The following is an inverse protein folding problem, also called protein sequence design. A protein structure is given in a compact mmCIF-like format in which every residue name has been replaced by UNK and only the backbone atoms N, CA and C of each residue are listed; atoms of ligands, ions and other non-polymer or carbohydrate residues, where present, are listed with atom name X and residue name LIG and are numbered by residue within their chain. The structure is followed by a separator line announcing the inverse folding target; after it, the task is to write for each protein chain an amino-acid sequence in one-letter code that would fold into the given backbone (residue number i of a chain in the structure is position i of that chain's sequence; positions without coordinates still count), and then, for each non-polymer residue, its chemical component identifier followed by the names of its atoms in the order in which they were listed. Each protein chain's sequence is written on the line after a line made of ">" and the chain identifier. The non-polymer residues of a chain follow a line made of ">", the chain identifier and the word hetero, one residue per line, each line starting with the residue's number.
data_IF_566620127686
#
_entry.id   IF_566620127686
#
_cell.length_a   1.000
_cell.length_b   1.000
_cell.length_c   1.000
_cell.angle_alpha   90.00
_cell.angle_beta   90.00
_cell.angle_gamma   90.00
#
_symmetry.space_group_name_H-M   'P 1'
#
loop_
_entity.id
_entity.type
_entity.pdbx_description
1 polymer ?
#
# COMPACT_ATOMS: atom_id res chain seq x y z
N UNK A 1 -29.26 -3.94 -36.29
CA UNK A 1 -29.39 -4.01 -34.79
C UNK A 1 -28.20 -4.31 -34.27
N UNK A 2 -27.41 -3.01 -34.02
CA UNK A 2 -26.12 -2.84 -33.47
C UNK A 2 -26.08 -2.78 -32.20
N UNK A 3 -25.39 -3.76 -30.89
CA UNK A 3 -25.79 -3.78 -29.58
C UNK A 3 -24.34 -2.79 -29.26
N UNK A 4 -24.06 -1.70 -28.80
CA UNK A 4 -23.62 -1.11 -28.48
C UNK A 4 -23.37 -0.99 -27.31
N UNK A 5 -21.95 -1.34 -26.33
CA UNK A 5 -22.01 -2.13 -24.87
C UNK A 5 -20.51 -2.36 -24.25
N UNK A 6 -19.91 -2.30 -24.82
CA UNK A 6 -18.51 -3.01 -24.91
C UNK A 6 -17.38 -2.40 -24.49
N UNK A 7 -17.37 -0.83 -24.46
CA UNK A 7 -16.08 -0.48 -24.16
C UNK A 7 -15.90 -0.27 -22.53
N UNK A 8 -16.72 -0.58 -21.54
CA UNK A 8 -16.86 0.05 -20.05
C UNK A 8 -15.76 -0.99 -19.05
N UNK A 9 -15.41 -2.14 -20.02
CA UNK A 9 -14.81 -2.87 -19.01
C UNK A 9 -13.23 -2.87 -18.89
N UNK A 10 -12.68 -2.11 -20.25
CA UNK A 10 -11.39 -1.76 -20.30
C UNK A 10 -10.88 -0.80 -19.55
N UNK A 11 -11.46 0.08 -18.88
CA UNK A 11 -11.15 1.19 -18.07
C UNK A 11 -10.40 1.11 -16.40
N UNK A 12 -10.62 -0.51 -16.17
CA UNK A 12 -10.77 -0.65 -14.42
C UNK A 12 -8.97 -1.02 -14.57
N UNK A 13 -8.09 -0.92 -15.71
CA UNK A 13 -6.21 -1.31 -15.70
C UNK A 13 -5.60 -0.43 -15.22
N UNK A 14 -5.86 0.92 -15.28
CA UNK A 14 -5.83 2.42 -14.60
C UNK A 14 -5.98 2.57 -13.72
N UNK A 15 -5.65 1.63 -12.77
CA UNK A 15 -5.81 2.50 -11.42
C UNK A 15 -4.22 2.89 -10.74
N UNK A 16 -3.95 4.03 -10.43
CA UNK A 16 -2.51 4.39 -10.31
C UNK A 16 -2.27 3.39 -8.57
N UNK A 17 -1.45 2.24 -9.01
CA UNK A 17 -1.31 1.85 -7.54
C UNK A 17 -0.82 3.29 -6.64
N UNK A 18 -1.72 3.65 -5.91
CA UNK A 18 -1.32 4.65 -4.66
C UNK A 18 0.05 2.99 -4.06
N UNK A 19 1.06 3.45 -3.80
CA UNK A 19 1.75 2.56 -3.35
C UNK A 19 1.53 2.70 -1.86
N UNK A 20 1.29 1.67 -1.20
CA UNK A 20 1.00 1.26 -0.09
C UNK A 20 2.25 1.22 1.11
N UNK A 21 2.79 2.56 1.42
CA UNK A 21 4.14 2.51 2.03
C UNK A 21 4.10 1.18 2.83
N UNK A 22 5.07 0.10 2.23
CA UNK A 22 4.46 -1.41 3.04
C UNK A 22 5.79 -1.77 2.52
N UNK A 23 6.32 -1.92 3.60
CA UNK A 23 7.67 -2.47 3.23
C UNK A 23 7.52 -4.04 3.25
N UNK A 24 6.68 -4.56 3.55
CA UNK A 24 6.34 -5.56 3.17
C UNK A 24 5.84 -6.19 2.13
N UNK A 25 5.22 -5.14 1.51
CA UNK A 25 4.34 -5.08 0.32
C UNK A 25 5.11 -5.33 -1.09
N UNK A 26 6.42 -4.53 -0.58
CA UNK A 26 7.47 -4.70 -1.96
C UNK A 26 7.51 -5.76 -2.29
N UNK A 27 7.23 -6.29 -3.58
CA UNK A 27 7.31 -7.47 -4.24
C UNK A 27 8.54 -7.86 -4.17
N UNK A 28 9.70 -7.16 -4.76
CA UNK A 28 11.47 -6.68 -4.95
C UNK A 28 11.82 -7.24 -3.63
N UNK A 29 11.12 -6.41 -1.86
CA UNK A 29 11.57 -6.66 -1.22
C UNK A 29 11.67 -7.91 -1.04
N UNK A 30 10.36 -8.90 -0.75
CA UNK A 30 9.29 -9.88 -0.45
C UNK A 30 10.73 -11.10 -1.34
N UNK A 31 10.63 -11.13 -2.63
CA UNK A 31 11.24 -11.36 -3.98
C UNK A 31 13.09 -12.29 -2.75
N UNK A 32 13.69 -10.91 -2.66
CA UNK A 32 14.73 -10.90 -2.19
C UNK A 32 14.83 -11.71 -0.76
N UNK A 33 14.34 -11.36 -0.21
CA UNK A 33 14.58 -11.82 1.31
C UNK A 33 13.80 -13.23 1.17
N UNK A 34 12.97 -14.21 0.42
CA UNK A 34 12.98 -15.41 0.15
C UNK A 34 14.01 -15.97 -0.81
N UNK A 35 14.81 -15.63 -1.70
CA UNK A 35 15.94 -15.88 -2.30
C UNK A 35 16.99 -15.85 -1.22
N UNK A 36 16.95 -15.22 -0.26
CA UNK A 36 18.24 -14.96 0.82
C UNK A 36 17.98 -16.27 1.58
N UNK A 37 16.44 -16.52 1.97
CA UNK A 37 16.48 -17.89 2.78
C UNK A 37 16.10 -19.09 2.15
N UNK A 38 15.99 -19.49 0.99
CA UNK A 38 15.85 -20.35 -0.15
C UNK A 38 17.08 -20.81 -0.97
N UNK A 39 17.91 -19.81 -1.08
CA UNK A 39 19.23 -20.03 -2.05
C UNK A 39 20.26 -19.67 -1.56
N UNK A 40 20.61 -18.49 -0.89
CA UNK A 40 21.84 -17.97 -0.53
C UNK A 40 21.77 -18.55 1.00
N UNK A 41 21.29 -18.57 2.14
CA UNK A 41 21.49 -19.39 3.24
C UNK A 41 21.94 -20.92 3.36
N UNK A 42 21.15 -21.70 2.68
CA UNK A 42 21.45 -23.17 2.48
C UNK A 42 22.92 -23.14 1.32
N UNK A 43 23.07 -22.26 0.60
CA UNK A 43 24.29 -22.23 0.63
C UNK A 43 25.74 -21.89 1.00
N UNK A 44 25.69 -21.04 1.35
CA UNK A 44 26.58 -20.16 2.30
C UNK A 44 26.61 -20.33 3.94
N UNK A 45 25.60 -21.10 4.46
CA UNK A 45 26.16 -21.40 5.87
C UNK A 45 25.76 -22.88 5.66
N UNK A 46 27.01 -23.44 6.26
CA UNK A 46 27.17 -24.58 6.60
C UNK A 46 26.68 -25.62 7.92
N UNK A 47 26.91 -24.54 9.06
CA UNK A 47 26.73 -24.73 10.32
C UNK A 47 25.11 -24.86 10.89
N UNK A 48 24.50 -25.96 10.78
CA UNK A 48 22.82 -26.13 10.89
C UNK A 48 22.27 -25.08 11.77
N UNK A 49 22.72 -25.04 13.17
CA UNK A 49 22.32 -24.15 14.13
C UNK A 49 22.11 -22.49 13.23
N UNK A 50 23.43 -22.53 12.74
CA UNK A 50 23.73 -21.06 12.56
C UNK A 50 22.56 -20.93 11.04
N UNK A 51 22.31 -21.68 10.17
CA UNK A 51 21.42 -22.07 8.95
C UNK A 51 19.87 -21.68 9.52
N UNK A 52 19.54 -22.71 10.31
CA UNK A 52 18.38 -22.66 11.46
C UNK A 52 17.36 -21.17 11.69
N UNK A 53 18.80 -20.53 12.35
CA UNK A 53 18.88 -19.18 12.87
C UNK A 53 18.21 -18.26 11.92
N UNK A 54 19.30 -18.36 10.63
CA UNK A 54 19.05 -17.15 9.78
C UNK A 54 17.97 -17.00 9.18
N UNK A 55 17.18 -18.94 8.50
CA UNK A 55 15.84 -19.01 8.27
C UNK A 55 14.82 -18.88 8.78
N UNK A 56 14.79 -19.01 10.16
CA UNK A 56 13.83 -17.86 11.12
C UNK A 56 13.73 -16.47 11.03
N UNK A 57 14.84 -16.04 11.17
CA UNK A 57 15.13 -14.67 10.93
C UNK A 57 14.31 -13.96 9.60
N UNK A 58 14.97 -14.78 8.48
CA UNK A 58 14.25 -14.33 7.56
C UNK A 58 13.17 -14.61 7.17
N UNK A 59 12.24 -15.41 7.42
CA UNK A 59 11.09 -15.90 7.48
C UNK A 59 9.83 -15.06 8.70
N UNK A 60 10.69 -14.09 9.57
CA UNK A 60 10.19 -13.10 10.28
C UNK A 60 9.94 -11.76 9.54
N UNK A 61 10.79 -11.69 8.23
CA UNK A 61 11.01 -10.58 7.42
C UNK A 61 10.14 -10.45 6.63
N UNK A 62 9.83 -11.55 5.94
CA UNK A 62 8.69 -12.06 4.84
C UNK A 62 7.54 -11.91 5.09
N UNK A 63 7.42 -11.99 6.87
CA UNK A 63 6.11 -12.24 7.23
C UNK A 63 5.60 -10.55 7.72
N UNK A 64 4.95 -10.87 8.80
CA UNK A 64 4.41 -9.51 9.65
C UNK A 64 4.91 -8.75 10.26
N UNK A 65 6.77 -9.10 10.36
CA UNK A 65 7.66 -8.76 11.70
C UNK A 65 7.75 -7.21 11.69
N UNK A 66 7.43 -6.27 10.96
CA UNK A 66 8.08 -4.91 10.82
C UNK A 66 6.18 -4.19 10.90
N UNK A 67 5.13 -4.87 10.37
CA UNK A 67 3.98 -4.15 10.96
C UNK A 67 3.62 -4.54 12.16
N UNK A 68 4.22 -5.67 12.82
CA UNK A 68 3.87 -6.22 14.36
C UNK A 68 4.93 -5.15 15.24
N UNK A 69 6.05 -4.89 14.68
CA UNK A 69 6.62 -4.04 15.39
C UNK A 69 5.68 -2.58 15.43
N UNK A 70 5.13 -2.18 14.41
CA UNK A 70 4.83 -0.69 14.34
C UNK A 70 3.29 -0.45 15.31
N UNK A 71 3.04 -1.65 15.26
CA UNK A 71 1.16 -1.39 15.57
C UNK A 71 1.35 -2.26 17.08
N UNK A 72 2.03 -2.69 17.70
CA UNK A 72 2.04 -3.53 19.18
C UNK A 72 3.05 -2.11 19.91
N UNK A 73 4.19 -1.37 19.47
CA UNK A 73 4.27 -0.24 20.32
C UNK A 73 4.06 1.02 20.41
N UNK A 74 4.16 0.72 18.85
CA UNK A 74 3.38 2.58 17.89
C UNK A 74 2.32 2.44 17.87
N UNK A 75 1.43 3.75 17.26
CA UNK A 75 0.20 3.94 16.93
C UNK A 75 -0.39 3.32 15.60
N UNK A 76 1.10 2.38 14.96
CA UNK A 76 1.20 2.64 13.65
C UNK A 76 1.12 3.36 12.32
N UNK A 77 1.34 4.44 12.78
CA UNK A 77 1.38 5.72 11.75
C UNK A 77 2.99 6.39 10.93
N UNK A 78 3.48 6.31 10.87
CA UNK A 78 4.71 6.77 10.10
C UNK A 78 4.56 7.97 8.73
N UNK A 79 5.47 9.09 8.72
CA UNK A 79 5.78 9.93 7.84
C UNK A 79 5.73 9.23 6.34
N UNK A 80 4.96 9.43 5.25
CA UNK A 80 5.13 8.31 4.01
C UNK A 80 6.26 8.38 3.07
N UNK A 81 6.94 9.47 3.35
CA UNK A 81 8.36 9.58 2.24
C UNK A 81 9.66 9.09 3.33
N UNK A 82 9.59 9.20 4.92
CA UNK A 82 10.67 8.03 5.40
C UNK A 82 10.21 6.62 5.17
N UNK A 83 9.15 6.27 4.83
CA UNK A 83 8.78 4.97 5.20
C UNK A 83 8.99 4.41 3.70
N UNK A 84 8.86 5.25 2.54
CA UNK A 84 9.05 4.81 1.18
C UNK A 84 10.87 4.85 0.67
N UNK A 85 11.69 6.03 1.36
CA UNK A 85 12.60 5.65 1.62
C UNK A 85 13.41 4.69 1.73
N UNK A 86 12.65 3.98 3.63
CA UNK A 86 13.17 2.90 4.01
C UNK A 86 12.94 1.62 3.26
N UNK A 87 11.74 1.62 2.15
CA UNK A 87 11.97 0.35 1.72
C UNK A 87 12.44 0.69 0.59
N UNK A 88 12.89 1.69 0.02
CA UNK A 88 14.22 1.44 -1.59
C UNK A 88 15.36 1.28 -0.94
N UNK A 89 15.36 1.48 0.50
CA UNK A 89 17.16 1.59 0.82
C UNK A 89 16.91 -0.30 1.21
N UNK A 90 15.84 -0.93 2.15
CA UNK A 90 15.82 -2.29 2.15
C UNK A 90 15.79 -3.30 0.97
N UNK A 91 14.93 -2.45 0.23
CA UNK A 91 15.15 -3.14 -1.62
C UNK A 91 16.47 -3.43 -2.30
N UNK A 92 17.44 -2.21 -1.81
CA UNK A 92 18.92 -2.41 -2.47
C UNK A 92 19.46 -2.65 -1.64
N UNK A 93 19.54 -2.92 -0.10
CA UNK A 93 20.42 -3.98 0.73
C UNK A 93 20.27 -5.69 0.55
N UNK A 94 18.56 -5.52 0.50
CA UNK A 94 18.55 -6.82 0.28
C UNK A 94 19.10 -7.30 -1.10
N UNK A 95 19.16 -7.13 -1.94
CA UNK A 95 19.50 -7.11 -3.38
C UNK A 95 20.90 -7.04 -3.31
N UNK A 96 21.79 -6.36 -2.35
CA UNK A 96 23.59 -6.39 -2.04
C UNK A 96 24.30 -7.61 -1.33
N UNK A 97 22.59 -7.98 0.09
CA UNK A 97 23.43 -9.15 0.31
C UNK A 97 23.05 -10.60 -0.51
N UNK A 98 22.50 -10.41 -1.33
CA UNK A 98 21.87 -11.39 -2.32
C UNK A 98 23.36 -11.78 -3.33
N UNK A 99 24.63 -10.79 -3.45
CA UNK A 99 25.32 -11.23 -4.01
C UNK A 99 26.56 -10.87 -3.51
N UNK A 100 26.54 -10.76 -2.15
CA UNK A 100 27.81 -10.26 -1.33
C UNK A 100 28.77 -11.79 -0.89
N UNK A 101 29.84 -11.66 -0.91
CA UNK A 101 30.36 -12.78 -0.90
C UNK A 101 30.99 -13.12 0.72
N UNK A 102 29.48 -14.08 2.03
CA UNK A 102 30.18 -13.70 3.34
C UNK A 102 29.29 -15.56 3.65
N UNK A 103 30.17 -16.09 4.23
CA UNK A 103 29.65 -17.51 4.60
C UNK A 103 29.60 -17.31 6.24
N UNK A 104 28.55 -18.51 6.68
CA UNK A 104 28.37 -18.53 8.05
C UNK A 104 27.99 -17.78 8.82
N UNK A 105 28.80 -17.45 9.85
CA UNK A 105 28.72 -16.44 11.00
C UNK A 105 28.36 -15.40 10.71
N UNK A 106 29.80 -14.30 9.62
CA UNK A 106 29.49 -13.62 8.80
C UNK A 106 28.67 -13.27 7.82
N UNK A 107 27.82 -14.29 7.39
CA UNK A 107 26.49 -14.04 6.52
C UNK A 107 25.53 -13.74 8.02
N UNK A 108 25.17 -14.84 8.76
CA UNK A 108 24.03 -14.26 9.56
C UNK A 108 24.70 -13.14 10.35
N UNK A 109 25.55 -12.50 10.71
CA UNK A 109 25.38 -11.29 11.21
C UNK A 109 25.12 -10.24 10.32
N UNK A 110 25.36 -10.31 9.17
CA UNK A 110 25.07 -9.44 8.12
C UNK A 110 23.31 -8.96 7.98
N UNK A 111 22.75 -10.41 8.10
CA UNK A 111 21.15 -10.54 8.20
C UNK A 111 21.07 -9.82 9.52
N UNK A 112 21.26 -10.40 10.59
CA UNK A 112 20.90 -9.76 11.97
C UNK A 112 21.28 -8.29 11.65
N UNK A 113 22.33 -8.03 11.62
CA UNK A 113 22.63 -6.33 11.48
C UNK A 113 21.99 -5.56 10.23
N UNK A 114 21.49 -6.20 9.47
CA UNK A 114 20.26 -5.48 8.26
C UNK A 114 18.70 -5.15 9.26
N UNK A 115 18.36 -6.44 9.66
CA UNK A 115 17.36 -6.22 10.75
C UNK A 115 17.30 -5.30 12.11
N UNK A 116 18.39 -5.22 12.26
CA UNK A 116 18.39 -4.21 13.31
C UNK A 116 18.49 -2.85 13.21
N UNK A 117 18.93 -2.53 11.74
CA UNK A 117 18.76 -1.72 10.94
C UNK A 117 18.00 -0.70 10.37
N UNK A 118 17.07 -1.46 10.08
CA UNK A 118 15.80 -1.07 9.38
C UNK A 118 15.15 -1.26 10.45
N UNK A 119 14.75 -2.17 11.30
CA UNK A 119 13.68 -1.74 12.83
C UNK A 119 14.25 -0.41 13.33
N UNK A 120 15.51 0.07 13.40
CA UNK A 120 15.47 1.22 14.17
C UNK A 120 15.19 2.22 13.18
N UNK A 121 15.87 2.58 11.96
CA UNK A 121 15.10 3.28 11.21
C UNK A 121 13.31 3.51 10.83
N UNK A 122 12.67 2.67 11.25
CA UNK A 122 11.46 2.45 11.18
C UNK A 122 10.65 2.76 13.06
N UNK A 123 11.35 2.58 13.29
CA UNK A 123 11.63 3.40 14.72
C UNK A 123 11.73 4.65 14.75
N UNK A 124 12.61 5.51 14.27
CA UNK A 124 12.45 6.99 14.19
C UNK A 124 11.50 7.27 13.40
N UNK A 125 11.31 6.92 12.41
CA UNK A 125 10.45 6.69 11.27
C UNK A 125 8.65 7.30 12.50
N UNK A 126 8.45 6.32 12.96
CA UNK A 126 7.09 5.96 13.93
C UNK A 126 7.36 7.29 15.04
N UNK A 127 8.72 6.74 15.48
CA UNK A 127 8.49 8.19 16.86
C UNK A 127 8.38 9.69 16.53
N UNK A 128 9.23 9.65 15.46
CA UNK A 128 8.59 11.48 14.30
C UNK A 128 7.46 11.54 14.66
N UNK A 129 6.24 10.42 14.34
CA UNK A 129 4.95 10.79 14.52
C UNK A 129 4.41 10.63 15.59
N UNK A 130 4.76 10.46 16.91
CA UNK A 130 4.33 10.39 18.30
C UNK A 130 4.79 11.71 19.01
N UNK A 131 5.44 12.09 18.39
CA UNK A 131 6.51 13.84 19.23
C UNK A 131 5.61 14.76 18.74
N UNK A 132 5.22 14.44 17.46
CA UNK A 132 4.55 15.87 16.72
C UNK A 132 2.85 15.56 17.24
N UNK A 133 2.59 16.82 17.76
CA UNK A 133 0.85 16.68 18.64
C UNK A 133 0.10 16.39 16.82
N UNK A 134 0.08 15.08 16.47
CA UNK A 134 -0.93 14.81 15.19
C UNK A 134 -2.25 14.23 16.41
N UNK A 135 -3.34 14.40 15.81
CA UNK A 135 -5.11 13.77 16.02
C UNK A 135 -5.11 13.13 14.83
N UNK A 136 -6.49 12.69 15.23
CA UNK A 136 -7.07 11.85 13.68
C UNK A 136 -7.33 12.60 12.54
N UNK A 137 -7.73 14.38 13.12
CA UNK A 137 -7.74 15.04 11.81
C UNK A 137 -6.78 15.71 10.93
N UNK A 138 -5.19 15.31 11.24
CA UNK A 138 -3.93 15.57 10.83
C UNK A 138 -2.70 16.22 11.92
N UNK A 139 -1.45 16.36 11.60
CA UNK A 139 -0.66 16.66 11.93
C UNK A 139 -0.18 18.26 11.57
N UNK A 140 0.14 18.87 12.57
CA UNK A 140 0.65 20.53 11.93
C UNK A 140 1.44 20.58 11.18
N UNK A 141 2.20 19.52 10.54
CA UNK A 141 3.77 19.81 10.03
C UNK A 141 2.81 19.16 8.40
N UNK A 142 1.93 19.22 7.70
CA UNK A 142 0.69 19.15 6.49
C UNK A 142 1.43 17.69 6.21
N UNK A 143 2.61 16.59 6.37
CA UNK A 143 2.98 15.91 6.07
C UNK A 143 2.67 14.59 5.55
N UNK A 144 2.39 13.94 4.49
CA UNK A 144 1.19 12.98 3.98
C UNK A 144 1.81 11.97 5.35
N UNK A 145 1.15 11.16 6.05
CA UNK A 145 1.41 10.25 6.78
C UNK A 145 0.56 8.67 6.37
N UNK A 146 1.21 7.44 6.81
CA UNK A 146 0.76 6.32 6.06
C UNK A 146 0.70 5.41 7.14
N UNK A 147 -0.48 4.83 7.59
CA UNK A 147 -0.87 3.70 8.65
C UNK A 147 -0.36 2.64 7.87
N UNK A 148 0.36 2.14 8.78
CA UNK A 148 1.60 0.68 8.38
C UNK A 148 0.97 -0.49 9.56
N UNK A 149 -0.66 -0.21 9.20
CA UNK A 149 -1.13 -0.91 9.69
C UNK A 149 -1.95 -1.83 8.71
N UNK A 150 -1.28 -3.25 8.64
CA UNK A 150 -2.09 -3.78 6.88
C UNK A 150 -3.17 -4.72 7.47
N UNK A 151 -4.24 -4.05 7.05
CA UNK A 151 -5.56 -4.83 7.04
C UNK A 151 -6.01 -3.62 5.83
N UNK A 152 -7.39 -4.32 5.28
CA UNK A 152 -8.03 -3.00 4.50
C UNK A 152 -7.91 -2.01 4.94
N UNK A 153 -7.69 -0.96 4.01
CA UNK A 153 -7.37 0.59 4.29
C UNK A 153 -8.45 0.95 4.70
N UNK A 154 -7.78 1.72 5.93
CA UNK A 154 -8.84 3.08 6.92
C UNK A 154 -9.83 3.04 5.15
N UNK A 155 -10.37 3.25 4.34
CA UNK A 155 -11.21 3.16 3.30
C UNK A 155 -12.02 4.51 3.83
N UNK A 156 -10.64 5.73 3.44
CA UNK A 156 -10.71 6.84 3.58
C UNK A 156 -12.05 6.91 2.67
N UNK A 157 -13.29 7.16 3.23
CA UNK A 157 -14.49 7.67 2.31
C UNK A 157 -14.30 8.40 0.84
N UNK A 158 -14.11 7.51 -0.12
CA UNK A 158 -14.58 8.32 -1.02
C UNK A 158 -16.09 8.81 -1.47
N UNK A 159 -16.59 9.25 0.29
CA UNK A 159 -18.12 10.20 0.10
C UNK A 159 -18.09 11.08 -0.76
N UNK A 160 -16.92 11.87 -0.75
CA UNK A 160 -16.83 12.64 -1.85
C UNK A 160 -17.29 12.68 -3.05
N UNK A 161 -16.55 11.39 -3.45
CA UNK A 161 -16.57 10.93 -5.14
C UNK A 161 -17.75 9.77 -5.58
N UNK A 162 -18.33 9.50 -4.04
CA UNK A 162 -19.63 8.59 -4.60
C UNK A 162 -20.57 9.00 -4.08
N UNK A 163 -20.42 10.53 -3.22
CA UNK A 163 -21.60 11.54 -3.05
C UNK A 163 -21.51 12.10 -4.52
N UNK A 164 -21.05 12.70 -4.88
CA UNK A 164 -20.84 13.41 -6.02
C UNK A 164 -21.70 12.68 -7.79
N UNK A 165 -21.02 11.29 -7.75
CA UNK A 165 -21.57 10.73 -8.30
C UNK A 165 -22.91 10.41 -7.98
N UNK A 166 -23.61 10.02 -7.32
CA UNK A 166 -24.84 9.63 -6.30
C UNK A 166 -25.72 10.83 -7.14
N UNK A 167 -24.97 12.26 -6.73
CA UNK A 167 -25.94 13.49 -7.13
C UNK A 167 -25.91 13.53 -8.70
N UNK A 168 -24.83 13.65 -9.58
CA UNK A 168 -25.22 13.71 -10.90
C UNK A 168 -25.88 12.82 -11.17
N UNK A 169 -26.37 11.26 -10.78
CA UNK A 169 -26.97 10.78 -11.56
C UNK A 169 -28.77 10.78 -11.23
N UNK A 170 -28.76 11.47 -10.11
CA UNK A 170 -30.24 11.58 -9.54
C UNK A 170 -30.60 13.04 -10.17
N UNK A 171 -29.43 13.60 -10.06
CA UNK A 171 -29.90 15.19 -11.35
C UNK A 171 -30.17 14.54 -12.55
N UNK A 172 -28.96 13.92 -13.08
CA UNK A 172 -29.54 13.27 -14.70
C UNK A 172 -31.10 12.85 -14.86
N UNK A 173 -31.39 12.14 -14.11
CA UNK A 173 -32.53 11.25 -14.39
C UNK A 173 -34.07 12.25 -13.72
N UNK A 174 -34.06 13.35 -13.25
CA UNK A 174 -35.24 13.85 -12.80
C UNK A 174 -34.89 14.88 -14.08
N UNK A 175 -33.30 15.84 -14.60
CA UNK A 175 -33.66 16.39 -16.01
C UNK A 175 -34.16 15.14 -17.40
N UNK A 176 -33.94 14.31 -17.26
CA UNK A 176 -35.09 13.15 -18.82
C UNK A 176 -36.01 13.34 -18.20
N UNK A 177 -36.90 13.11 -16.82
CA UNK A 177 -38.00 12.69 -16.78
C UNK A 177 -38.92 14.60 -16.85
N UNK A 178 -38.35 15.66 -16.75
CA UNK A 178 -38.91 17.13 -16.81
C UNK A 178 -38.52 16.98 -18.50
N UNK A 179 -37.71 16.90 -19.37
CA UNK A 179 -37.46 17.17 -20.70
C UNK A 179 -38.31 15.99 -21.25
N UNK A 180 -38.86 14.87 -20.67
CA UNK A 180 -39.63 13.77 -21.32
C UNK A 180 -41.39 14.43 -21.06
N UNK A 181 -41.68 14.61 -20.46
CA UNK A 181 -42.75 15.67 -19.51
C UNK A 181 -42.85 16.96 -20.42
N UNK A 182 -42.11 17.78 -21.13
CA UNK A 182 -42.07 19.01 -21.79
C UNK A 182 -42.27 18.22 -22.84
N UNK A 183 -41.95 17.17 -24.08
CA UNK A 183 -41.89 16.16 -25.42
C UNK A 183 -43.03 16.04 -25.41
N UNK A 184 -43.96 15.80 -23.91
CA UNK A 184 -45.01 15.18 -24.25
C UNK A 184 -46.00 16.24 -24.39
N UNK A 185 -45.70 17.09 -23.62
CA UNK A 185 -46.63 18.15 -23.46
C UNK A 185 -46.65 18.86 -24.49
N UNK A 186 -45.48 19.37 -25.55
CA UNK A 186 -45.26 19.98 -26.45
C UNK A 186 -46.26 19.23 -28.02
N UNK A 187 -45.77 18.22 -27.63
CA UNK A 187 -46.48 17.18 -28.70
C UNK A 187 -47.80 17.39 -28.56
N UNK A 188 -48.23 17.14 -27.63
CA UNK A 188 -50.01 17.57 -27.52
C UNK A 188 -50.84 18.54 -27.46
N UNK A 189 -50.17 19.64 -27.45
CA UNK A 189 -50.09 20.97 -27.88
C UNK A 189 -50.31 21.24 -29.21
N UNK A 190 -49.26 20.27 -29.75
CA UNK A 190 -48.77 20.90 -31.60
C UNK A 190 -50.19 20.21 -32.39
N UNK A 191 -50.92 19.21 -31.18
CA UNK A 191 -51.76 18.21 -31.85
C UNK A 191 -53.29 19.40 -31.88
N UNK A 192 -52.98 19.83 -31.06
CA UNK A 192 -54.28 21.02 -30.66
C UNK A 192 -54.65 22.42 -31.41
N UNK A 193 -52.59 22.44 -32.28
CA UNK A 193 -53.14 23.02 -33.19
C UNK A 193 -53.05 22.77 -35.12
N UNK A 194 -53.39 21.62 -34.99
CA UNK A 194 -53.69 20.92 -36.61
C UNK A 194 -55.69 20.59 -36.45
#
# INVERSE_FOLDING_TARGET
>A
MFIPGLPVLLLLIWLPTSILGCLQCDQKFKENVAQLRTVVVPRQIHDTRLKERAEVLLKGLEGNFFVHYATSQFSGFAVKSKVDALIEEARSRTATLLRTPAEDLALLDKLVTFRRKTTMKLKQALKEHQVKACDKEGCVDSQERLSLRYGKPLKDPNIARTGVAIVLCMGGVLFLVTISVIVVYWRNRLFEFV
#
